data_IF_495904109602
#
_entry.id   IF_495904109602
#
_cell.length_a   1.000
_cell.length_b   1.000
_cell.length_c   1.000
_cell.angle_alpha   90.00
_cell.angle_beta   90.00
_cell.angle_gamma   90.00
#
_symmetry.space_group_name_H-M   'P 1'
#
loop_
_entity.id
_entity.type
_entity.pdbx_description
1 polymer ?
#
# COMPACT_ATOMS: atom_id res chain seq x y z
N UNK A 1 8.57 -6.64 2.10
CA UNK A 1 7.60 -7.21 1.16
C UNK A 1 7.26 -6.34 0.08
N UNK A 2 6.85 -7.10 -1.21
CA UNK A 2 6.87 -6.22 -2.63
C UNK A 2 5.20 -5.87 -2.07
N UNK A 3 4.76 -4.35 -2.36
CA UNK A 3 3.01 -3.99 -2.21
C UNK A 3 2.12 -4.97 -3.05
N UNK A 4 2.54 -5.11 -3.64
CA UNK A 4 1.77 -6.30 -4.85
C UNK A 4 1.46 -7.40 -4.19
N UNK A 5 2.31 -8.37 -3.66
CA UNK A 5 2.53 -9.67 -2.83
C UNK A 5 1.41 -9.39 -1.46
N UNK A 6 1.72 -7.97 -1.02
CA UNK A 6 0.87 -7.89 0.35
C UNK A 6 -0.71 -7.68 -0.23
N UNK A 7 -0.92 -6.67 -1.31
CA UNK A 7 -2.44 -6.56 -1.58
C UNK A 7 -3.08 -7.84 -1.91
N UNK A 8 -2.06 -9.34 -3.21
CA UNK A 8 -2.82 -9.96 -3.25
C UNK A 8 -2.88 -10.75 -2.37
N UNK A 9 -2.24 -10.80 -1.33
CA UNK A 9 -2.65 -11.72 0.02
C UNK A 9 -3.41 -11.52 0.63
N UNK A 10 -3.91 -10.08 0.95
CA UNK A 10 -5.03 -9.63 1.82
C UNK A 10 -6.23 -9.75 1.02
N UNK A 11 -6.31 -10.18 -0.46
CA UNK A 11 -7.22 -10.04 -1.29
C UNK A 11 -7.30 -12.09 -1.74
N UNK A 12 -6.72 -12.66 -1.24
CA UNK A 12 -6.64 -13.86 -1.06
C UNK A 12 -7.50 -14.46 0.33
N UNK A 13 -6.91 -13.85 1.30
CA UNK A 13 -7.07 -14.15 2.52
C UNK A 13 -9.02 -14.10 3.27
N UNK A 14 -8.94 -12.84 2.05
CA UNK A 14 -10.66 -12.53 2.39
C UNK A 14 -11.54 -13.39 1.37
N UNK A 15 -11.00 -14.05 0.07
CA UNK A 15 -11.56 -14.72 -0.58
C UNK A 15 -11.81 -16.10 -0.20
N UNK A 16 -10.86 -16.54 1.18
CA UNK A 16 -10.72 -17.62 2.00
C UNK A 16 -11.34 -17.84 3.23
N UNK A 17 -12.85 -16.34 3.57
CA UNK A 17 -13.58 -16.39 4.61
C UNK A 17 -12.69 -15.44 5.79
N UNK A 18 -11.17 -15.36 5.40
CA UNK A 18 -11.08 -14.57 6.98
C UNK A 18 -11.73 -13.66 7.37
N UNK A 19 -11.65 -13.35 8.52
CA UNK A 19 -11.96 -11.79 8.75
C UNK A 19 -10.69 -10.88 8.84
N UNK A 20 -10.74 -9.82 8.45
CA UNK A 20 -9.87 -8.79 8.79
C UNK A 20 -8.94 -8.57 10.09
N UNK A 21 -9.36 -8.68 11.51
CA UNK A 21 -8.59 -9.11 12.83
C UNK A 21 -7.83 -10.64 12.12
N UNK A 22 -8.05 -11.29 11.55
CA UNK A 22 -6.95 -12.44 11.33
C UNK A 22 -6.17 -11.99 10.27
N UNK A 23 -6.25 -11.32 9.02
CA UNK A 23 -5.39 -10.71 8.09
C UNK A 23 -4.61 -10.13 8.38
N UNK A 24 -4.78 -8.91 9.30
CA UNK A 24 -3.94 -8.18 9.50
C UNK A 24 -3.21 -8.35 11.12
N UNK A 25 -3.34 -10.37 11.63
CA UNK A 25 -2.13 -10.51 12.61
C UNK A 25 -1.55 -11.26 11.86
N UNK A 26 -2.11 -11.85 10.12
CA UNK A 26 -1.25 -12.59 9.53
C UNK A 26 -0.46 -11.93 8.53
N UNK A 27 -0.59 -10.95 8.07
CA UNK A 27 -0.03 -9.66 7.05
C UNK A 27 1.31 -9.17 8.38
N UNK A 28 0.60 -8.76 9.46
CA UNK A 28 1.49 -8.25 10.18
C UNK A 28 1.26 -6.46 9.71
N UNK A 29 -0.01 -6.04 9.34
CA UNK A 29 -0.28 -4.54 9.27
C UNK A 29 -1.85 -4.40 9.72
N UNK A 30 -1.66 -2.99 10.08
CA UNK A 30 -3.08 -2.56 10.77
C UNK A 30 -4.16 -2.83 9.99
N UNK A 31 -4.94 -3.01 10.87
CA UNK A 31 -7.04 -2.90 10.27
C UNK A 31 -7.09 -2.23 9.57
N UNK A 32 -6.58 -0.93 9.53
CA UNK A 32 -7.18 0.33 8.53
C UNK A 32 -6.31 0.23 7.13
N UNK A 33 -5.12 -0.20 7.05
CA UNK A 33 -4.76 -0.79 6.00
C UNK A 33 -5.13 -1.79 5.23
N UNK A 34 -5.55 -2.67 6.37
CA UNK A 34 -6.57 -3.82 5.23
C UNK A 34 -7.93 -3.71 4.84
N UNK A 35 -8.54 -2.56 5.47
CA UNK A 35 -9.41 -1.98 4.74
C UNK A 35 -9.25 -1.12 3.24
N UNK A 36 -8.16 0.13 3.60
CA UNK A 36 -7.74 0.39 1.97
C UNK A 36 -7.38 -0.38 1.55
N UNK A 37 -6.73 -1.43 1.66
CA UNK A 37 -6.53 -2.69 0.62
C UNK A 37 -7.45 -2.73 -0.30
N UNK A 38 -8.40 -3.64 0.83
CA UNK A 38 -9.76 -4.42 -0.14
C UNK A 38 -10.53 -3.70 -0.93
N UNK A 39 -10.65 -2.00 -0.09
CA UNK A 39 -11.64 -1.17 -1.08
C UNK A 39 -10.87 -0.45 -2.43
N UNK A 40 -9.63 -0.11 -2.19
CA UNK A 40 -8.60 -0.41 -3.70
C UNK A 40 -9.09 -0.70 -4.72
N UNK A 41 -9.48 -0.30 -5.68
CA UNK A 41 -9.06 -0.71 -7.22
C UNK A 41 -7.67 -1.11 -7.52
N UNK A 42 -8.04 -2.46 -8.05
CA UNK A 42 -6.58 -2.85 -8.92
C UNK A 42 -5.71 -1.96 -9.54
N UNK A 43 -6.28 -1.26 -10.22
CA UNK A 43 -5.56 -0.36 -11.08
C UNK A 43 -4.78 0.99 -10.27
N UNK A 44 -5.75 1.63 -9.57
CA UNK A 44 -5.49 2.68 -8.39
C UNK A 44 -3.93 2.00 -7.65
N UNK A 45 -4.42 0.39 -7.08
CA UNK A 45 -2.95 -0.34 -6.49
C UNK A 45 -1.60 0.40 -7.32
N UNK A 46 -2.05 -0.18 -8.37
CA UNK A 46 -0.80 -0.42 -9.12
C UNK A 46 0.00 1.34 -9.76
N UNK A 47 -1.09 2.30 -9.59
CA UNK A 47 -0.56 3.72 -9.86
C UNK A 47 0.13 3.98 -8.57
N UNK A 48 -0.59 3.67 -7.75
CA UNK A 48 -0.07 3.95 -6.02
C UNK A 48 1.34 3.55 -6.11
N UNK A 49 1.19 2.12 -5.99
CA UNK A 49 2.67 1.06 -6.38
C UNK A 49 3.81 2.27 -7.01
N UNK A 50 3.70 2.66 -8.31
CA UNK A 50 4.71 2.90 -9.28
C UNK A 50 4.90 4.37 -8.95
N UNK A 51 3.97 5.45 -8.44
CA UNK A 51 4.18 6.50 -7.43
C UNK A 51 5.27 6.37 -6.09
N UNK A 52 4.68 5.28 -5.64
CA UNK A 52 5.36 5.20 -4.02
C UNK A 52 7.10 5.02 -4.43
N UNK A 53 7.61 4.62 -5.79
CA UNK A 53 8.70 4.33 -5.93
C UNK A 53 9.50 5.33 -6.80
N UNK A 54 8.29 6.88 -6.95
CA UNK A 54 8.81 7.98 -7.74
C UNK A 54 9.17 9.13 -6.33
N UNK A 55 9.86 8.79 -5.14
CA UNK A 55 10.16 10.19 -3.76
C UNK A 55 11.11 10.32 -4.68
N UNK A 56 10.73 11.50 -5.79
CA UNK A 56 12.15 12.52 -5.74
C UNK A 56 12.09 13.35 -4.54
N UNK A 57 13.60 13.29 -3.83
CA UNK A 57 14.03 14.38 -2.88
C UNK A 57 13.52 15.75 -3.01
N UNK A 58 12.53 16.29 -2.90
CA UNK A 58 12.93 17.93 -3.18
C UNK A 58 14.31 18.44 -2.76
N UNK A 59 14.78 19.10 -3.75
CA UNK A 59 15.79 19.56 -3.66
C UNK A 59 15.18 21.21 -3.59
N UNK A 60 15.88 21.73 -1.91
CA UNK A 60 15.64 22.68 -1.32
C UNK A 60 15.78 23.62 -2.72
N UNK A 61 15.39 24.93 -2.35
CA UNK A 61 15.75 25.99 -3.66
C UNK A 61 16.94 26.18 -2.92
N UNK A 62 18.29 25.88 -3.37
CA UNK A 62 19.10 27.03 -3.17
C UNK A 62 18.92 28.19 -3.49
N UNK A 63 18.97 29.09 -2.63
CA UNK A 63 18.28 30.49 -2.44
C UNK A 63 19.81 31.70 -3.29
N UNK A 64 19.84 30.86 -4.85
CA UNK A 64 21.08 31.86 -5.01
C UNK A 64 20.33 33.81 -4.92
N UNK A 65 21.01 34.12 -3.61
CA UNK A 65 20.72 35.85 -3.28
C UNK A 65 21.50 36.16 -4.06
N UNK A 66 21.27 36.95 -5.06
CA UNK A 66 21.95 38.10 -6.10
C UNK A 66 22.15 39.16 -4.94
#
# INVERSE_FOLDING_TARGET
MEKWLLYSEIHRLKRKGFSINKISKKVGISRNTVYKYLEMDPMEVAEWMAATKVRSKKLDPIGIRF
#
